data_IF_496336665027
#
_entry.id   IF_496336665027
#
_cell.length_a   1.000
_cell.length_b   1.000
_cell.length_c   1.000
_cell.angle_alpha   90.00
_cell.angle_beta   90.00
_cell.angle_gamma   90.00
#
_symmetry.space_group_name_H-M   'P 1'
#
loop_
_entity.id
_entity.type
_entity.pdbx_description
1 polymer ?
#
# COMPACT_ATOMS: atom_id res chain seq x y z
N UNK A 1 43.40 -9.85 -12.34
CA UNK A 1 43.57 -8.60 -13.17
C UNK A 1 43.83 -7.43 -12.53
N UNK A 2 44.92 -6.52 -12.96
CA UNK A 2 45.61 -5.61 -11.92
C UNK A 2 45.24 -4.05 -12.97
N UNK A 3 44.70 -3.41 -12.52
CA UNK A 3 44.64 -1.99 -12.63
C UNK A 3 45.60 -1.27 -12.52
N UNK A 4 46.40 -0.63 -13.36
CA UNK A 4 47.51 0.19 -13.10
C UNK A 4 46.89 1.49 -13.93
N UNK A 5 47.00 3.10 -12.96
CA UNK A 5 47.22 4.07 -13.78
C UNK A 5 45.71 4.03 -14.45
N UNK A 6 45.04 4.85 -14.07
CA UNK A 6 43.78 5.83 -14.93
C UNK A 6 44.59 6.65 -15.35
N UNK A 7 44.17 7.76 -16.65
CA UNK A 7 44.77 8.70 -17.16
C UNK A 7 43.61 10.28 -16.72
N UNK A 8 44.13 11.20 -16.37
CA UNK A 8 43.03 12.34 -16.01
C UNK A 8 42.12 12.47 -16.95
N UNK A 9 42.25 11.94 -18.35
CA UNK A 9 41.63 12.06 -19.50
C UNK A 9 39.68 11.75 -19.07
N UNK A 10 39.65 10.62 -18.08
CA UNK A 10 38.35 9.68 -17.63
C UNK A 10 37.83 10.67 -17.05
N UNK A 11 38.15 11.56 -15.95
CA UNK A 11 37.31 12.18 -15.25
C UNK A 11 36.84 13.56 -15.57
N UNK A 12 37.54 13.82 -16.88
CA UNK A 12 37.03 15.30 -17.63
C UNK A 12 35.35 14.77 -18.72
N UNK A 13 35.30 13.25 -18.70
CA UNK A 13 34.30 13.01 -19.20
C UNK A 13 33.28 12.65 -18.04
N UNK A 14 33.46 12.28 -17.31
CA UNK A 14 32.34 11.96 -15.90
C UNK A 14 31.73 13.50 -15.84
N UNK A 15 33.05 14.86 -15.65
CA UNK A 15 32.05 16.15 -15.68
C UNK A 15 31.20 16.30 -16.36
N UNK A 16 31.44 15.93 -17.75
CA UNK A 16 30.52 16.48 -18.24
C UNK A 16 28.97 15.87 -18.29
N UNK A 17 28.76 14.70 -17.80
CA UNK A 17 27.42 14.05 -17.54
C UNK A 17 26.91 14.44 -16.46
N UNK A 18 27.56 15.24 -15.48
CA UNK A 18 26.71 15.65 -14.45
C UNK A 18 26.28 17.24 -14.10
N UNK A 19 26.73 18.18 -15.30
CA UNK A 19 26.65 19.24 -15.42
C UNK A 19 25.01 19.70 -16.51
N UNK A 20 24.65 18.54 -17.10
CA UNK A 20 23.46 18.85 -17.71
C UNK A 20 21.81 18.69 -16.86
N UNK A 21 22.15 18.28 -15.45
CA UNK A 21 21.24 18.11 -14.93
C UNK A 21 20.80 18.77 -13.63
N UNK A 22 21.79 19.49 -12.91
CA UNK A 22 21.34 20.79 -12.30
C UNK A 22 21.49 20.19 -10.88
N UNK A 23 22.00 18.59 -10.70
CA UNK A 23 22.44 18.44 -9.22
C UNK A 23 23.90 18.95 -8.41
N UNK A 24 23.83 19.99 -7.98
CA UNK A 24 24.75 21.14 -7.17
C UNK A 24 24.84 20.76 -5.40
N UNK A 25 25.34 19.80 -5.23
CA UNK A 25 25.62 18.91 -4.15
C UNK A 25 25.32 17.54 -4.03
N UNK A 26 26.33 16.27 -3.84
CA UNK A 26 27.52 16.93 -3.10
C UNK A 26 28.40 16.31 -3.63
N UNK A 27 29.28 17.00 -4.89
CA UNK A 27 30.47 16.68 -5.17
C UNK A 27 31.54 17.16 -4.36
N UNK A 28 31.52 17.91 -3.95
CA UNK A 28 32.84 18.67 -3.08
C UNK A 28 33.22 17.93 -1.71
N UNK A 29 32.07 16.97 -1.37
CA UNK A 29 32.78 16.14 0.17
C UNK A 29 33.20 14.91 -0.67
N UNK A 30 33.20 14.94 -1.42
CA UNK A 30 33.93 13.22 -2.31
C UNK A 30 35.41 13.87 -2.82
N UNK A 31 35.75 14.91 -3.29
CA UNK A 31 36.52 15.72 -3.76
C UNK A 31 37.94 16.09 -2.56
N UNK A 32 37.11 16.49 -1.64
CA UNK A 32 38.22 16.51 -0.03
C UNK A 32 38.32 15.18 0.52
N UNK A 33 37.74 14.56 0.63
CA UNK A 33 38.42 13.00 0.81
C UNK A 33 39.52 12.45 0.45
N UNK A 34 39.41 12.67 -1.31
CA UNK A 34 40.11 12.14 -1.90
C UNK A 34 41.88 12.98 -1.94
N UNK A 35 41.65 14.64 -1.76
CA UNK A 35 42.48 14.83 -1.24
C UNK A 35 43.34 14.93 -0.25
N UNK A 36 42.50 14.56 0.81
CA UNK A 36 43.23 14.59 2.62
C UNK A 36 44.00 13.32 2.39
N UNK A 37 44.55 12.41 1.34
CA UNK A 37 45.19 11.75 0.98
C UNK A 37 45.48 10.37 2.14
N UNK A 38 44.03 9.78 2.27
CA UNK A 38 43.91 8.61 2.94
C UNK A 38 43.49 7.38 1.78
N UNK A 39 44.57 6.47 1.75
CA UNK A 39 44.84 5.49 1.58
C UNK A 39 44.34 4.11 2.63
N UNK A 40 43.39 3.59 2.76
CA UNK A 40 43.62 2.74 3.82
C UNK A 40 44.39 1.07 3.05
N UNK A 41 45.42 0.72 3.68
CA UNK A 41 46.31 -0.76 3.58
C UNK A 41 45.50 -1.39 4.27
N UNK A 42 44.62 -2.31 3.77
CA UNK A 42 44.42 -3.36 4.69
C UNK A 42 45.65 -4.39 4.87
N UNK A 43 45.62 -4.08 6.31
CA UNK A 43 46.45 -5.42 7.13
C UNK A 43 45.58 -6.09 8.03
N UNK A 44 45.82 -7.44 7.70
CA UNK A 44 44.82 -8.42 8.81
C UNK A 44 46.47 -8.52 9.83
N UNK A 45 46.16 -8.03 11.03
CA UNK A 45 46.86 -8.17 12.30
C UNK A 45 46.15 -8.89 13.51
N UNK A 46 46.27 -9.62 13.99
CA UNK A 46 45.87 -10.12 15.31
C UNK A 46 46.31 -9.38 16.70
N UNK A 47 45.70 -9.37 17.29
CA UNK A 47 45.50 -8.93 19.15
C UNK A 47 46.51 -7.53 19.68
N UNK A 48 46.15 -7.13 20.75
CA UNK A 48 46.22 -6.45 21.68
C UNK A 48 45.99 -4.85 21.93
N UNK A 49 45.31 -4.47 22.62
CA UNK A 49 45.55 -3.75 23.74
C UNK A 49 46.01 -1.83 23.13
N UNK A 50 44.41 -1.26 24.06
CA UNK A 50 45.02 0.04 24.52
C UNK A 50 44.89 1.33 24.24
N UNK A 51 43.78 2.30 24.66
CA UNK A 51 43.56 3.60 24.62
C UNK A 51 42.83 3.99 23.31
N UNK A 52 42.17 4.61 23.16
CA UNK A 52 40.95 5.47 24.62
C UNK A 52 40.71 6.71 23.41
N UNK A 53 39.10 6.77 22.84
CA UNK A 53 39.10 8.00 22.37
C UNK A 53 37.43 7.76 21.97
N UNK A 54 36.74 8.90 22.49
CA UNK A 54 35.40 8.77 22.52
C UNK A 54 34.00 7.59 22.01
N UNK A 55 33.58 7.46 23.16
CA UNK A 55 32.37 6.87 23.03
C UNK A 55 31.10 7.65 22.57
N UNK A 56 31.23 7.30 20.86
CA UNK A 56 29.42 7.28 20.41
C UNK A 56 28.53 5.79 21.10
N UNK A 57 27.74 5.96 22.06
CA UNK A 57 26.90 5.10 22.09
C UNK A 57 26.23 4.65 20.61
N UNK A 58 26.28 3.88 20.36
CA UNK A 58 25.58 2.99 19.54
C UNK A 58 24.91 1.95 20.22
N UNK A 59 23.44 2.51 20.38
CA UNK A 59 22.47 1.36 20.91
C UNK A 59 21.77 0.47 20.38
N UNK A 60 22.81 -0.60 20.40
CA UNK A 60 22.87 -1.92 19.48
C UNK A 60 21.62 -2.73 20.01
N UNK A 61 20.27 -2.46 19.58
CA UNK A 61 18.85 -3.01 20.29
C UNK A 61 18.98 -4.21 19.54
N UNK A 62 19.84 -5.52 20.90
CA UNK A 62 19.74 -6.71 19.91
C UNK A 62 17.58 -6.85 20.87
N UNK A 63 17.00 -7.51 19.36
CA UNK A 63 15.70 -7.73 19.58
C UNK A 63 15.95 -9.43 20.00
N UNK A 64 15.74 -9.85 20.91
CA UNK A 64 15.78 -10.99 21.60
C UNK A 64 14.74 -11.72 20.48
N UNK A 65 15.03 -12.93 19.64
CA UNK A 65 14.36 -13.74 18.99
C UNK A 65 13.53 -14.52 19.90
N UNK A 66 12.24 -14.58 20.06
CA UNK A 66 11.44 -16.02 21.14
C UNK A 66 11.46 -17.05 20.07
N UNK A 67 10.89 -17.56 20.99
CA UNK A 67 11.08 -19.07 19.98
C UNK A 67 10.00 -19.39 19.17
N UNK A 68 9.94 -18.89 17.90
CA UNK A 68 8.92 -19.43 17.03
C UNK A 68 8.71 -20.76 16.86
N UNK A 69 7.65 -21.47 17.67
CA UNK A 69 7.14 -22.89 17.16
C UNK A 69 6.25 -23.14 15.74
N UNK A 70 7.74 -23.71 14.77
CA UNK A 70 7.26 -24.59 13.88
C UNK A 70 6.31 -25.36 14.14
N UNK A 71 5.36 -24.81 13.26
CA UNK A 71 4.26 -26.26 12.51
C UNK A 71 4.43 -26.86 11.65
N UNK A 72 5.42 -27.47 10.83
CA UNK A 72 5.37 -28.58 9.73
C UNK A 72 4.05 -28.27 9.25
N UNK A 73 3.33 -27.58 8.17
CA UNK A 73 2.86 -27.68 7.22
C UNK A 73 3.35 -28.13 6.08
N UNK A 74 2.74 -29.78 5.39
CA UNK A 74 2.93 -30.52 4.53
C UNK A 74 2.93 -29.60 3.30
N UNK A 75 3.97 -29.38 2.36
CA UNK A 75 3.48 -30.27 0.51
C UNK A 75 3.64 -28.35 0.01
N UNK A 76 4.29 -27.89 -0.02
CA UNK A 76 5.83 -26.67 -1.01
C UNK A 76 6.82 -25.61 -0.24
N UNK A 77 7.88 -26.20 -0.80
CA UNK A 77 9.16 -26.12 -0.17
C UNK A 77 9.29 -24.57 -0.09
N UNK A 78 8.65 -23.83 0.13
CA UNK A 78 8.36 -22.39 0.22
C UNK A 78 7.73 -22.09 1.97
N UNK A 79 9.25 -21.83 2.58
CA UNK A 79 8.70 -21.61 4.05
C UNK A 79 8.30 -20.11 3.92
N UNK A 80 7.19 -19.93 4.21
CA UNK A 80 6.64 -18.10 4.16
C UNK A 80 6.58 -18.09 5.54
N UNK A 81 7.49 -16.97 5.81
CA UNK A 81 8.09 -16.68 7.62
C UNK A 81 6.34 -16.43 8.25
N UNK A 82 5.99 -16.62 8.95
CA UNK A 82 4.61 -16.46 9.77
C UNK A 82 4.60 -14.79 9.26
N UNK A 83 3.42 -14.25 8.87
CA UNK A 83 3.55 -12.24 8.72
C UNK A 83 3.47 -11.82 10.51
N UNK A 84 4.44 -11.33 10.60
CA UNK A 84 3.92 -10.76 12.17
C UNK A 84 2.22 -10.28 12.26
N UNK A 85 1.73 -11.07 12.96
CA UNK A 85 0.17 -10.73 13.46
C UNK A 85 0.30 -9.68 14.25
N UNK A 86 -0.41 -8.76 13.84
CA UNK A 86 -0.09 -7.44 14.05
C UNK A 86 -1.69 -7.64 14.83
N UNK A 87 -2.24 -7.34 15.61
CA UNK A 87 -3.24 -7.82 16.28
C UNK A 87 -4.23 -7.05 15.90
N UNK A 88 -5.76 -7.16 15.04
CA UNK A 88 -6.70 -6.18 14.35
C UNK A 88 -6.98 -5.24 15.80
N UNK A 89 -7.18 -3.97 15.77
CA UNK A 89 -7.04 -3.14 16.53
C UNK A 89 -8.59 -2.89 17.16
N UNK A 90 -9.12 -2.98 18.07
CA UNK A 90 -10.85 -2.57 18.45
C UNK A 90 -10.94 -1.05 18.31
N UNK A 91 -11.33 -1.49 16.91
CA UNK A 91 -11.88 0.15 16.37
C UNK A 91 -12.70 1.07 17.15
N UNK A 92 -13.74 -0.11 18.20
CA UNK A 92 -14.27 1.21 19.14
C UNK A 92 -13.59 1.78 20.17
N UNK A 93 -11.92 1.14 19.91
CA UNK A 93 -11.08 1.66 21.28
C UNK A 93 -10.79 3.22 20.98
N UNK A 94 -10.81 3.56 19.68
CA UNK A 94 -10.26 4.23 18.52
C UNK A 94 -10.20 5.69 18.81
N UNK A 95 -9.91 6.77 20.01
CA UNK A 95 -9.97 8.03 20.43
C UNK A 95 -9.33 9.00 19.64
N UNK A 96 -8.50 8.90 18.39
CA UNK A 96 -7.71 9.81 17.67
C UNK A 96 -8.77 10.22 16.87
N UNK A 97 -8.43 11.06 16.01
CA UNK A 97 -9.32 11.41 14.61
C UNK A 97 -8.78 10.80 13.86
N UNK A 98 -9.95 10.22 13.05
CA UNK A 98 -9.37 8.53 12.09
C UNK A 98 -10.21 9.18 10.76
N UNK A 99 -9.99 9.33 9.87
CA UNK A 99 -10.13 9.23 8.77
C UNK A 99 -10.07 7.64 7.87
N UNK A 100 -11.37 7.10 7.27
CA UNK A 100 -11.48 5.74 6.20
C UNK A 100 -11.70 5.43 5.29
N UNK A 101 -10.81 5.70 4.39
CA UNK A 101 -10.95 5.79 2.64
C UNK A 101 -11.32 4.27 2.15
N UNK A 102 -12.42 4.26 1.21
CA UNK A 102 -12.23 2.52 0.97
C UNK A 102 -11.86 2.60 -0.71
N UNK A 103 -11.24 2.06 -1.20
CA UNK A 103 -10.55 1.95 -2.49
C UNK A 103 -11.32 0.82 -2.86
N UNK A 104 -12.24 0.93 -4.04
CA UNK A 104 -13.46 -0.12 -4.22
C UNK A 104 -13.01 -0.55 -5.46
N UNK A 105 -12.77 -2.15 -6.05
CA UNK A 105 -12.60 -2.71 -7.79
C UNK A 105 -14.16 -2.63 -8.16
N UNK A 106 -14.34 -1.82 -9.35
CA UNK A 106 -15.92 -2.06 -9.81
C UNK A 106 -15.32 -2.34 -11.17
N UNK A 107 -14.10 -3.11 -11.63
CA UNK A 107 -13.74 -3.80 -12.53
C UNK A 107 -14.89 -5.48 -13.28
N UNK A 108 -14.64 -5.54 -14.26
CA UNK A 108 -15.64 -6.59 -15.10
C UNK A 108 -15.89 -7.84 -14.63
N UNK A 109 -14.45 -7.95 -14.03
CA UNK A 109 -14.66 -9.73 -13.08
C UNK A 109 -15.77 -9.66 -11.97
N UNK A 110 -15.95 -8.68 -11.47
CA UNK A 110 -17.46 -8.32 -10.45
C UNK A 110 -18.80 -8.82 -11.12
N UNK A 111 -18.98 -8.45 -12.61
CA UNK A 111 -20.25 -7.93 -13.01
C UNK A 111 -21.03 -9.08 -13.37
N UNK A 112 -22.03 -9.60 -12.67
CA UNK A 112 -22.54 -10.32 -13.40
C UNK A 112 -22.95 -10.51 -15.11
N UNK A 113 -22.10 -11.58 -15.39
CA UNK A 113 -22.15 -11.64 -16.99
C UNK A 113 -23.70 -12.31 -17.15
N UNK A 114 -24.65 -11.08 -17.33
CA UNK A 114 -25.77 -12.06 -18.31
C UNK A 114 -25.28 -12.41 -19.50
N UNK A 115 -25.88 -13.96 -19.78
CA UNK A 115 -25.48 -14.67 -21.16
C UNK A 115 -23.91 -15.76 -20.86
N UNK A 116 -22.86 -15.35 -19.22
CA UNK A 116 -21.58 -15.16 -19.82
C UNK A 116 -20.36 -15.05 -20.97
N UNK A 117 -21.03 -14.11 -21.62
CA UNK A 117 -20.13 -13.24 -22.45
C UNK A 117 -19.76 -12.08 -21.30
N UNK A 118 -18.08 -12.27 -21.46
CA UNK A 118 -17.50 -11.43 -21.11
C UNK A 118 -17.58 -9.87 -20.73
N UNK A 119 -16.87 -9.02 -20.60
CA UNK A 119 -17.06 -7.25 -20.66
C UNK A 119 -17.28 -7.18 -21.84
N UNK A 120 -16.66 -8.13 -22.91
CA UNK A 120 -15.69 -7.50 -24.09
C UNK A 120 -16.87 -8.22 -24.77
N UNK A 121 -17.87 -8.75 -24.49
CA UNK A 121 -19.28 -9.22 -25.51
C UNK A 121 -18.81 -10.08 -26.64
N UNK A 122 -17.35 -10.92 -26.52
CA UNK A 122 -16.70 -11.94 -27.42
C UNK A 122 -16.79 -13.25 -25.71
N UNK A 123 -17.18 -14.20 -26.24
CA UNK A 123 -16.80 -15.48 -25.57
C UNK A 123 -17.53 -15.70 -24.43
N UNK A 124 -17.42 -17.07 -23.87
CA UNK A 124 -18.17 -17.39 -22.83
C UNK A 124 -16.74 -17.06 -21.06
N UNK A 125 -17.27 -16.09 -20.52
CA UNK A 125 -16.33 -16.52 -19.89
C UNK A 125 -16.15 -17.57 -18.78
N UNK A 126 -14.34 -17.71 -18.41
CA UNK A 126 -14.06 -19.08 -18.02
C UNK A 126 -14.37 -19.10 -16.43
N UNK A 127 -14.52 -17.34 -15.89
CA UNK A 127 -14.56 -17.21 -14.55
C UNK A 127 -15.96 -16.90 -13.92
N UNK A 128 -16.14 -17.39 -13.01
CA UNK A 128 -17.69 -17.04 -11.99
C UNK A 128 -17.59 -15.13 -12.00
N UNK A 129 -18.63 -14.58 -11.94
CA UNK A 129 -18.82 -13.43 -11.46
C UNK A 129 -18.03 -13.17 -10.03
N UNK A 130 -17.41 -12.34 -9.15
CA UNK A 130 -16.70 -12.63 -7.89
C UNK A 130 -17.70 -12.09 -6.97
N UNK A 131 -18.55 -10.92 -7.27
CA UNK A 131 -19.62 -10.20 -6.42
C UNK A 131 -20.78 -9.81 -7.20
N UNK A 132 -20.94 -10.58 -8.44
CA UNK A 132 -22.18 -10.11 -8.95
C UNK A 132 -23.28 -9.10 -8.73
N UNK A 133 -23.64 -9.09 -7.49
CA UNK A 133 -24.54 -8.10 -6.69
C UNK A 133 -24.20 -7.44 -5.88
N UNK A 134 -22.94 -7.00 -6.15
CA UNK A 134 -22.01 -6.18 -4.46
C UNK A 134 -22.40 -6.29 -3.72
N UNK A 135 -22.90 -7.79 -3.25
CA UNK A 135 -23.32 -7.77 -1.70
C UNK A 135 -22.25 -8.37 -0.88
N UNK A 136 -21.40 -8.66 -0.99
CA UNK A 136 -20.22 -8.33 0.14
C UNK A 136 -19.64 -7.15 -0.05
N UNK A 137 -19.45 -6.30 -1.32
CA UNK A 137 -18.44 -5.42 -1.11
C UNK A 137 -19.23 -4.11 -0.02
N UNK A 138 -20.52 -3.91 -1.02
CA UNK A 138 -21.60 -3.09 -0.05
C UNK A 138 -21.86 -3.55 1.24
N UNK A 139 -22.33 -4.92 1.57
CA UNK A 139 -22.57 -5.24 2.84
C UNK A 139 -21.42 -5.12 4.29
N UNK A 140 -19.84 -5.15 3.72
CA UNK A 140 -18.66 -4.83 4.31
C UNK A 140 -18.63 -3.40 4.52
N UNK A 141 -18.53 -2.86 3.70
CA UNK A 141 -18.29 -0.89 3.87
C UNK A 141 -20.02 -0.38 4.80
N UNK A 142 -21.08 -1.12 4.12
CA UNK A 142 -22.33 -0.93 4.83
C UNK A 142 -22.18 -0.82 6.39
N UNK A 143 -22.13 -1.60 6.76
CA UNK A 143 -21.99 -2.65 8.25
C UNK A 143 -21.02 -1.72 8.92
N UNK A 144 -19.86 -1.23 8.48
CA UNK A 144 -18.72 -0.94 9.11
C UNK A 144 -19.19 0.56 9.23
N UNK A 145 -19.93 1.45 8.47
CA UNK A 145 -20.56 2.92 8.52
C UNK A 145 -21.53 2.92 9.58
N UNK A 146 -22.55 2.03 9.56
CA UNK A 146 -23.36 1.99 10.32
C UNK A 146 -22.95 1.24 11.83
N UNK A 147 -22.02 0.73 12.29
CA UNK A 147 -21.60 0.21 13.57
C UNK A 147 -20.64 1.31 14.21
N UNK A 148 -19.99 2.74 13.16
CA UNK A 148 -19.45 3.49 14.09
C UNK A 148 -19.73 5.03 13.30
N UNK A 149 -20.84 4.87 12.96
CA UNK A 149 -21.53 6.29 12.56
C UNK A 149 -22.21 7.53 13.90
N UNK A 150 -21.66 7.02 14.97
CA UNK A 150 -21.96 7.63 16.36
C UNK A 150 -20.38 8.05 16.59
N UNK A 151 -19.09 7.36 16.29
CA UNK A 151 -17.74 8.28 16.18
C UNK A 151 -17.45 9.43 15.32
N UNK A 152 -17.73 10.74 16.42
CA UNK A 152 -17.24 11.62 16.27
C UNK A 152 -15.92 11.72 15.80
N UNK A 153 -14.91 11.17 16.34
CA UNK A 153 -13.66 11.29 15.60
C UNK A 153 -13.50 10.49 14.41
N UNK A 154 -14.66 10.01 13.70
CA UNK A 154 -14.76 8.85 12.25
C UNK A 154 -14.81 9.99 11.07
N UNK A 155 -14.26 10.20 9.73
CA UNK A 155 -15.10 10.46 9.13
C UNK A 155 -14.40 9.91 7.77
N UNK A 156 -15.24 9.76 7.11
CA UNK A 156 -15.39 8.55 5.81
C UNK A 156 -14.99 9.24 4.33
N UNK A 157 -14.07 8.08 3.09
CA UNK A 157 -14.15 8.95 2.09
C UNK A 157 -14.62 7.36 0.97
N UNK A 158 -15.04 7.39 -0.30
CA UNK A 158 -15.49 6.25 -1.10
C UNK A 158 -14.94 6.79 -2.75
N UNK A 159 -13.48 5.95 -2.85
CA UNK A 159 -12.86 6.03 -4.67
C UNK A 159 -13.78 4.29 -4.89
N UNK A 160 -14.22 4.32 -5.97
CA UNK A 160 -14.13 3.02 -6.74
C UNK A 160 -13.42 3.54 -8.49
N UNK A 161 -12.96 2.39 -8.69
CA UNK A 161 -11.70 2.02 -9.87
C UNK A 161 -12.08 1.47 -10.65
N UNK A 162 -11.94 1.72 -12.19
CA UNK A 162 -12.47 0.77 -13.62
C UNK A 162 -12.03 1.18 -14.64
N UNK A 163 -11.71 0.67 -15.50
CA UNK A 163 -11.66 0.61 -17.47
C UNK A 163 -10.67 1.31 -17.58
N UNK A 164 -9.77 2.45 -16.79
CA UNK A 164 -8.87 3.27 -16.69
C UNK A 164 -8.66 4.59 -16.01
N UNK A 165 -10.13 4.94 -14.74
CA UNK A 165 -10.65 5.84 -14.61
C UNK A 165 -10.73 5.73 -12.97
N UNK A 166 -10.98 6.43 -12.02
CA UNK A 166 -11.55 6.27 -10.71
C UNK A 166 -12.84 7.28 -10.27
N UNK A 167 -13.40 6.85 -9.83
CA UNK A 167 -14.10 7.99 -8.91
C UNK A 167 -14.59 7.78 -7.70
N UNK A 168 -14.56 9.09 -7.19
CA UNK A 168 -14.91 9.60 -6.22
C UNK A 168 -16.49 10.05 -5.83
N UNK A 169 -17.23 8.93 -4.65
CA UNK A 169 -18.46 8.97 -4.79
C UNK A 169 -18.60 10.60 -3.84
N UNK A 170 -18.03 10.46 -2.79
CA UNK A 170 -17.52 11.36 -2.03
C UNK A 170 -16.71 12.77 -2.45
N UNK A 171 -17.97 13.42 -3.00
CA UNK A 171 -17.07 14.56 -3.24
C UNK A 171 -17.53 15.67 -3.47
N UNK A 172 -17.34 17.05 -3.75
CA UNK A 172 -17.95 18.60 -4.02
C UNK A 172 -18.96 18.36 -4.90
N UNK A 173 -18.94 17.72 -5.89
CA UNK A 173 -19.55 17.89 -7.05
C UNK A 173 -18.42 17.56 -8.30
N UNK A 174 -17.42 17.35 -8.02
CA UNK A 174 -16.26 16.73 -9.08
C UNK A 174 -15.84 15.35 -8.94
N UNK A 175 -16.12 14.50 -9.20
CA UNK A 175 -15.97 12.60 -9.72
C UNK A 175 -14.57 12.31 -9.38
N UNK A 176 -13.66 13.28 -9.60
CA UNK A 176 -12.16 13.54 -9.65
C UNK A 176 -11.57 13.57 -8.47
N UNK A 177 -11.98 14.33 -7.58
CA UNK A 177 -11.58 14.87 -6.12
C UNK A 177 -12.65 14.17 -5.15
N UNK A 178 -11.88 12.81 -4.39
CA UNK A 178 -12.33 12.43 -3.88
C UNK A 178 -12.60 13.37 -2.00
N UNK A 179 -13.25 13.58 -1.30
CA UNK A 179 -13.45 14.20 -0.06
C UNK A 179 -13.76 13.55 1.31
N UNK A 180 -13.42 14.15 2.81
CA UNK A 180 -13.87 12.99 3.80
C UNK A 180 -14.74 14.10 4.40
N UNK A 181 -15.69 12.63 4.88
CA UNK A 181 -17.15 13.38 5.49
C UNK A 181 -17.55 13.18 6.52
N UNK A 182 -17.77 13.54 7.46
CA UNK A 182 -18.60 13.10 8.82
C UNK A 182 -19.57 13.08 8.88
N UNK A 183 -20.59 13.27 7.98
CA UNK A 183 -22.21 13.00 8.18
C UNK A 183 -22.33 11.26 7.68
N UNK A 184 -22.70 10.70 8.23
CA UNK A 184 -22.98 9.03 7.80
C UNK A 184 -23.78 9.04 6.80
N UNK A 185 -24.38 9.78 6.91
CA UNK A 185 -25.87 10.36 5.93
C UNK A 185 -25.51 9.85 4.40
N UNK A 186 -24.91 10.81 3.78
CA UNK A 186 -24.02 10.87 2.68
C UNK A 186 -23.31 9.70 2.25
N UNK A 187 -22.35 9.05 3.16
CA UNK A 187 -21.98 7.95 3.21
C UNK A 187 -22.58 6.90 2.81
N UNK A 188 -24.04 6.94 3.22
CA UNK A 188 -24.81 5.59 2.88
C UNK A 188 -25.79 5.91 1.71
N UNK A 189 -25.99 7.23 1.63
CA UNK A 189 -26.67 7.69 -0.49
C UNK A 189 -25.27 7.19 -1.13
N UNK A 190 -24.58 7.47 -0.97
CA UNK A 190 -23.34 7.25 -2.09
C UNK A 190 -23.26 5.36 -2.40
N UNK A 191 -23.27 4.41 -0.91
CA UNK A 191 -23.09 3.38 -1.28
C UNK A 191 -24.39 2.85 -1.67
N UNK A 192 -26.00 3.41 -1.93
CA UNK A 192 -26.54 3.42 -2.18
C UNK A 192 -26.63 3.18 -3.76
N UNK A 193 -26.07 4.57 -4.67
CA UNK A 193 -25.44 4.51 -5.53
C UNK A 193 -24.43 3.77 -6.14
N UNK A 194 -23.58 3.14 -5.51
CA UNK A 194 -22.39 2.46 -5.41
C UNK A 194 -23.10 0.47 -6.24
N UNK A 195 -24.50 0.75 -4.89
CA UNK A 195 -24.99 -0.71 -5.62
C UNK A 195 -25.83 -0.99 -6.44
N UNK A 196 -26.08 0.39 -6.96
CA UNK A 196 -26.95 0.25 -8.32
C UNK A 196 -25.91 0.62 -9.52
N UNK A 197 -24.68 0.78 -9.15
CA UNK A 197 -23.89 1.36 -10.88
C UNK A 197 -23.62 -0.44 -11.11
N UNK A 198 -22.97 -0.35 -12.55
CA UNK A 198 -22.82 -1.15 -13.23
C UNK A 198 -21.25 -1.35 -13.23
N UNK A 199 -20.92 -2.63 -12.45
CA UNK A 199 -19.16 -3.10 -12.53
C UNK A 199 -18.86 -3.52 -14.07
N UNK A 200 -17.54 -3.05 -14.63
CA UNK A 200 -17.09 -3.39 -16.03
C UNK A 200 -15.23 -2.55 -15.89
N UNK A 201 -15.12 -2.74 -16.99
CA UNK A 201 -13.58 -2.83 -17.50
C UNK A 201 -12.52 -3.33 -16.70
N UNK A 202 -11.49 -2.82 -16.92
CA UNK A 202 -9.71 -3.09 -16.11
C UNK A 202 -9.84 -2.92 -15.10
N UNK A 203 -8.92 -3.07 -14.16
CA UNK A 203 -8.62 -2.79 -12.68
C UNK A 203 -7.82 -1.76 -12.66
N UNK A 204 -7.73 -0.57 -12.66
CA UNK A 204 -6.79 0.14 -12.93
C UNK A 204 -5.93 0.93 -11.24
N UNK A 205 -5.18 0.02 -10.42
CA UNK A 205 -4.81 0.64 -9.26
C UNK A 205 -3.92 1.76 -9.50
N UNK A 206 -2.99 2.32 -9.69
CA UNK A 206 -2.65 3.75 -10.10
C UNK A 206 -3.73 4.44 -9.67
N UNK A 207 -4.54 4.18 -10.65
CA UNK A 207 -5.91 5.45 -10.84
C UNK A 207 -6.05 5.57 -9.42
N UNK A 208 -6.59 4.48 -8.91
CA UNK A 208 -6.86 4.42 -7.41
C UNK A 208 -6.31 5.07 -6.52
N UNK A 209 -4.51 4.96 -6.29
CA UNK A 209 -3.77 5.43 -5.67
C UNK A 209 -3.04 6.87 -5.65
N UNK A 210 -3.31 7.32 -7.04
CA UNK A 210 -3.34 8.88 -7.40
C UNK A 210 -4.48 9.22 -6.83
N UNK A 211 -5.96 9.05 -7.00
CA UNK A 211 -6.65 10.20 -6.10
C UNK A 211 -7.34 9.82 -4.93
N UNK A 212 -6.36 8.28 -4.34
CA UNK A 212 -5.67 8.09 -2.37
C UNK A 212 -5.26 9.25 -2.30
N UNK A 213 -4.17 9.55 -2.87
CA UNK A 213 -3.04 10.03 -2.05
C UNK A 213 -3.29 11.65 -2.31
N UNK A 214 -3.75 12.17 -3.36
CA UNK A 214 -4.02 13.03 -3.68
C UNK A 214 -5.68 13.94 -2.75
N UNK A 215 -6.55 12.83 -2.11
CA UNK A 215 -7.67 13.36 -1.16
C UNK A 215 -6.95 13.59 0.29
N UNK A 216 -6.25 12.99 0.25
CA UNK A 216 -5.41 12.64 1.78
C UNK A 216 -4.58 13.96 1.62
N UNK A 217 -3.54 14.58 1.01
CA UNK A 217 -2.90 15.57 0.83
C UNK A 217 -4.05 16.63 0.66
N UNK A 218 -4.79 16.40 -0.23
CA UNK A 218 -5.55 17.95 -0.12
C UNK A 218 -6.86 18.03 1.61
N UNK A 219 -7.12 16.78 2.27
CA UNK A 219 -7.78 17.06 3.49
C UNK A 219 -6.62 17.43 4.43
N UNK A 220 -5.41 16.81 4.66
CA UNK A 220 -4.29 17.04 5.40
C UNK A 220 -3.92 18.84 5.23
N UNK A 221 -3.77 18.67 4.43
CA UNK A 221 -3.61 20.53 3.81
C UNK A 221 -4.34 21.49 4.26
N UNK A 222 -6.15 20.86 4.75
CA UNK A 222 -6.89 21.96 5.19
C UNK A 222 -6.86 22.52 6.28
N UNK A 223 -6.86 23.73 7.11
CA UNK A 223 -6.63 23.92 8.04
C UNK A 223 -7.42 23.45 9.19
N UNK A 224 -8.80 23.05 8.71
CA UNK A 224 -9.46 22.36 9.65
C UNK A 224 -9.14 20.97 10.36
N UNK A 225 -7.84 20.50 9.34
CA UNK A 225 -7.72 19.05 10.14
C UNK A 225 -6.95 18.80 11.18
N UNK A 226 -7.11 18.36 12.13
CA UNK A 226 -5.85 17.54 13.33
C UNK A 226 -4.81 17.18 12.51
N UNK A 227 -3.63 17.79 12.68
CA UNK A 227 -2.30 17.08 12.48
C UNK A 227 -2.05 15.79 13.11
N UNK A 228 -2.86 15.04 13.84
CA UNK A 228 -2.70 13.87 14.63
C UNK A 228 -3.59 12.84 13.88
N UNK A 229 -4.31 13.53 12.80
CA UNK A 229 -5.24 12.58 11.81
C UNK A 229 -4.62 11.17 11.02
N UNK A 230 -5.37 10.01 11.54
CA UNK A 230 -5.15 9.12 10.77
C UNK A 230 -5.86 8.56 9.81
N UNK A 231 -5.23 7.87 8.57
CA UNK A 231 -5.68 7.56 8.07
C UNK A 231 -5.74 6.61 7.59
N UNK A 232 -6.51 5.76 7.46
CA UNK A 232 -6.88 4.20 7.06
C UNK A 232 -7.39 3.93 5.51
N UNK A 233 -6.59 3.56 4.61
CA UNK A 233 -7.02 3.46 3.18
C UNK A 233 -7.33 1.51 3.24
N UNK A 234 -8.68 1.42 2.97
CA UNK A 234 -8.55 0.20 2.42
C UNK A 234 -9.21 -0.46 1.21
N UNK A 235 -8.40 -1.15 0.70
CA UNK A 235 -8.46 -1.60 -0.82
C UNK A 235 -9.67 -3.01 -1.14
N UNK A 236 -10.05 -2.84 -1.15
CA UNK A 236 -11.24 -4.20 -1.65
C UNK A 236 -10.95 -4.35 -2.91
N UNK A 237 -10.74 -5.69 -3.54
CA UNK A 237 -10.41 -5.96 -4.92
C UNK A 237 -10.13 -7.97 -4.95
N UNK A 238 -10.88 -8.02 -6.02
CA UNK A 238 -10.79 -9.85 -6.95
C UNK A 238 -9.25 -9.96 -7.65
N UNK A 239 -8.23 -9.22 -7.59
CA UNK A 239 -7.66 -9.83 -8.92
C UNK A 239 -6.62 -8.77 -8.70
N UNK A 240 -6.00 -8.72 -9.36
CA UNK A 240 -5.19 -8.43 -10.73
C UNK A 240 -5.26 -6.57 -10.47
N UNK A 241 -3.72 -5.45 -10.53
CA UNK A 241 -3.85 -4.11 -11.70
C UNK A 241 -3.91 -4.98 -13.40
N UNK A 242 -4.53 -3.89 -13.54
CA UNK A 242 -4.53 -3.94 -15.08
C UNK A 242 -3.35 -3.31 -15.90
N UNK A 243 -2.65 -2.03 -15.01
CA UNK A 243 -1.79 -1.04 -15.23
C UNK A 243 -0.41 -0.97 -14.62
N UNK A 244 -0.29 -2.36 -14.44
CA UNK A 244 1.27 -2.38 -14.21
C UNK A 244 2.06 -3.30 -14.72
N UNK A 245 1.89 -3.20 -16.43
CA UNK A 245 2.36 -4.20 -17.34
C UNK A 245 3.38 -3.79 -17.90
N UNK A 246 4.72 -4.56 -17.77
CA UNK A 246 6.05 -4.47 -18.23
C UNK A 246 5.72 -5.08 -20.11
N UNK A 247 6.60 -5.04 -21.19
CA UNK A 247 6.40 -5.62 -22.00
C UNK A 247 6.59 -7.21 -21.63
N UNK A 248 5.36 -7.74 -22.25
CA UNK A 248 4.61 -9.61 -21.56
C UNK A 248 4.43 -9.67 -20.73
N UNK A 249 3.18 -9.25 -20.71
CA UNK A 249 2.01 -9.03 -19.58
C UNK A 249 2.12 -9.75 -18.46
N UNK A 250 3.62 -9.53 -17.53
CA UNK A 250 4.04 -9.50 -16.66
C UNK A 250 3.21 -8.12 -15.60
N UNK A 251 3.21 -8.56 -14.20
CA UNK A 251 2.63 -7.47 -13.12
C UNK A 251 4.59 -7.30 -12.81
N UNK A 252 4.23 -5.52 -12.78
CA UNK A 252 5.30 -5.10 -12.49
C UNK A 252 5.26 -4.75 -10.91
N UNK A 253 5.58 -5.94 -10.19
CA UNK A 253 5.33 -5.68 -8.77
C UNK A 253 5.83 -4.85 -7.74
N UNK A 254 6.91 -4.89 -8.61
CA UNK A 254 7.80 -3.44 -7.35
C UNK A 254 7.30 -2.00 -7.74
N UNK A 255 6.75 -1.63 -9.19
CA UNK A 255 6.02 -0.67 -9.84
C UNK A 255 4.91 -0.40 -8.45
N UNK A 256 4.05 -1.44 -8.05
CA UNK A 256 2.99 -1.33 -7.53
C UNK A 256 3.26 -0.96 -6.12
N UNK A 257 4.36 -1.73 -5.63
CA UNK A 257 4.87 -1.17 -3.95
C UNK A 257 5.13 -0.24 -3.98
N UNK A 258 5.99 0.66 -5.01
CA UNK A 258 6.56 1.75 -4.87
C UNK A 258 5.61 2.68 -4.64
N UNK A 259 4.31 2.88 -5.64
CA UNK A 259 3.23 3.48 -5.87
C UNK A 259 2.52 3.47 -4.31
N UNK A 260 2.32 2.01 -3.85
CA UNK A 260 2.14 2.04 -2.04
C UNK A 260 2.71 2.83 -1.47
N UNK A 261 4.03 2.88 -1.65
CA UNK A 261 5.53 3.57 -0.46
C UNK A 261 4.87 5.12 -1.02
N UNK A 262 4.72 5.27 -2.25
CA UNK A 262 4.31 7.02 -2.07
C UNK A 262 3.00 7.31 -1.18
N UNK A 263 1.73 6.47 -1.50
CA UNK A 263 0.73 6.58 -0.79
C UNK A 263 1.33 6.77 0.49
N UNK A 264 1.46 6.00 1.28
CA UNK A 264 1.82 5.99 2.64
C UNK A 264 2.90 7.48 3.64
N UNK A 265 3.51 7.68 2.33
CA UNK A 265 4.15 8.60 2.69
C UNK A 265 3.62 10.51 2.20
N UNK A 266 2.41 10.34 1.71
CA UNK A 266 1.44 11.52 1.58
C UNK A 266 1.31 12.25 3.01
N UNK A 267 1.55 11.57 4.14
CA UNK A 267 1.38 12.24 5.62
C UNK A 267 2.22 11.17 6.32
N UNK A 268 3.40 11.49 6.17
CA UNK A 268 4.45 10.00 6.82
C UNK A 268 4.02 10.04 7.96
N UNK A 269 3.42 8.48 8.74
CA UNK A 269 3.55 7.89 9.66
C UNK A 269 2.27 8.24 10.16
N UNK A 270 1.33 8.27 9.10
CA UNK A 270 0.02 8.64 9.53
C UNK A 270 -1.27 7.98 8.18
N UNK A 271 -0.58 7.29 7.39
CA UNK A 271 -1.25 6.74 6.16
C UNK A 271 -0.69 5.38 6.03
N UNK A 272 -1.56 4.55 6.38
CA UNK A 272 -1.74 2.90 6.66
C UNK A 272 -3.08 2.14 5.42
N UNK A 273 -2.28 1.45 4.50
CA UNK A 273 -2.87 0.63 3.25
C UNK A 273 -2.98 -0.66 3.86
N UNK A 274 -4.78 -1.12 3.82
CA UNK A 274 -5.09 -2.82 4.23
C UNK A 274 -5.45 -3.03 3.02
N UNK A 275 -5.47 -4.09 2.64
CA UNK A 275 -6.08 -4.78 1.09
C UNK A 275 -6.86 -6.61 1.55
N UNK A 276 -8.06 -6.36 0.74
CA UNK A 276 -9.02 -7.17 1.28
C UNK A 276 -9.27 -7.95 -0.38
N UNK A 277 -8.65 -8.93 -0.24
CA UNK A 277 -8.80 -10.07 -1.32
C UNK A 277 -10.51 -10.84 -1.40
N UNK A 278 -11.06 -10.58 -2.40
CA UNK A 278 -12.23 -11.38 -2.30
C UNK A 278 -12.40 -12.38 -3.75
N UNK A 279 -13.20 -13.35 -3.52
CA UNK A 279 -13.19 -14.27 -4.77
C UNK A 279 -12.96 -15.86 -4.91
N UNK A 280 -12.31 -16.65 -6.39
CA UNK A 280 -11.84 -17.90 -6.00
C UNK A 280 -10.21 -17.51 -5.81
N UNK A 281 -9.31 -18.62 -5.32
CA UNK A 281 -8.07 -18.57 -4.84
C UNK A 281 -6.99 -18.50 -5.94
N UNK A 282 -6.66 -17.08 -6.05
CA UNK A 282 -5.76 -17.08 -7.17
C UNK A 282 -4.60 -16.28 -5.94
N UNK A 283 -3.35 -17.77 -5.78
CA UNK A 283 -2.50 -17.29 -5.52
C UNK A 283 -1.37 -16.09 -5.69
N UNK A 284 -1.10 -16.18 -6.55
CA UNK A 284 -0.76 -14.35 -7.53
C UNK A 284 -1.32 -13.44 -6.55
N UNK A 285 -2.59 -12.87 -7.01
CA UNK A 285 -3.16 -11.92 -6.21
C UNK A 285 -2.97 -11.91 -5.04
N UNK A 286 -3.18 -12.60 -4.53
CA UNK A 286 -2.87 -12.93 -3.10
C UNK A 286 -1.61 -12.64 -2.81
N UNK A 287 -0.73 -13.04 -3.18
CA UNK A 287 0.85 -12.08 -2.85
C UNK A 287 1.01 -11.35 -3.08
N UNK A 288 0.45 -10.61 -4.22
CA UNK A 288 0.74 -9.16 -4.26
C UNK A 288 -0.13 -8.32 -3.32
N UNK A 289 -1.64 -8.71 -2.94
CA UNK A 289 -2.20 -7.63 -1.68
C UNK A 289 -1.76 -7.77 -0.85
N UNK A 290 -1.20 -9.13 -0.28
CA UNK A 290 -0.52 -9.13 1.15
C UNK A 290 1.01 -8.44 1.21
N UNK A 291 1.85 -8.28 0.14
CA UNK A 291 2.88 -7.62 0.01
C UNK A 291 2.53 -6.26 -0.10
N UNK A 292 1.36 -5.21 -0.90
CA UNK A 292 0.62 -3.98 -0.69
C UNK A 292 0.47 -3.90 0.62
N UNK A 293 -0.26 -4.80 1.29
CA UNK A 293 -0.47 -4.11 3.07
C UNK A 293 0.93 -4.04 3.56
N UNK A 294 1.48 -4.90 3.74
CA UNK A 294 2.81 -5.03 4.54
C UNK A 294 3.39 -3.80 3.91
N UNK A 295 4.06 -3.66 2.68
CA UNK A 295 4.48 -2.25 2.91
C UNK A 295 3.63 -0.85 2.61
N UNK A 296 2.12 -1.14 2.90
CA UNK A 296 1.32 0.12 3.41
C UNK A 296 1.48 0.14 4.87
N UNK A 297 1.69 -0.81 6.25
CA UNK A 297 1.77 -0.91 7.22
C UNK A 297 0.27 -1.32 7.54
N UNK A 298 -0.36 -1.75 6.82
CA UNK A 298 -1.40 -2.08 7.23
C UNK A 298 -2.00 -3.47 7.36
N UNK A 299 -2.89 -4.45 7.11
CA UNK A 299 -3.65 -5.70 6.89
C UNK A 299 -4.09 -6.36 5.76
N UNK A 300 -3.84 -7.61 5.44
CA UNK A 300 -4.24 -8.35 4.85
C UNK A 300 -5.30 -9.35 4.89
N UNK A 301 -6.46 -9.34 4.12
CA UNK A 301 -7.57 -10.29 4.45
C UNK A 301 -7.67 -11.07 2.95
N UNK A 302 -8.03 -12.55 3.21
CA UNK A 302 -7.91 -12.96 2.01
C UNK A 302 -9.32 -13.90 2.73
N UNK A 303 -11.12 -13.06 1.70
CA UNK A 303 -12.41 -13.58 1.79
C UNK A 303 -12.62 -14.55 1.02
N UNK A 304 -12.57 -15.98 1.03
CA UNK A 304 -12.58 -17.21 -0.18
C UNK A 304 -14.07 -17.33 -0.29
N UNK A 305 -15.26 -16.93 0.78
CA UNK A 305 -16.10 -17.57 1.09
C UNK A 305 -17.35 -16.22 1.61
N UNK A 306 -18.53 -16.40 0.61
CA UNK A 306 -19.50 -15.93 0.79
C UNK A 306 -20.31 -16.04 2.34
N UNK A 307 -19.57 -17.08 3.27
CA UNK A 307 -20.07 -17.35 4.59
C UNK A 307 -18.43 -16.51 5.32
N UNK A 308 -18.01 -15.69 5.14
CA UNK A 308 -16.95 -15.75 5.73
C UNK A 308 -17.61 -14.55 6.92
N UNK A 309 -16.95 -14.54 7.86
CA UNK A 309 -16.80 -13.72 8.98
C UNK A 309 -16.19 -12.04 8.72
N UNK A 310 -15.46 -11.90 8.33
CA UNK A 310 -15.20 -10.94 7.52
C UNK A 310 -15.41 -9.99 8.11
N UNK A 311 -14.78 -8.93 8.92
CA UNK A 311 -15.65 -7.34 8.92
C UNK A 311 -14.61 -6.37 8.45
N UNK A 312 -14.87 -5.05 7.83
CA UNK A 312 -13.62 -4.41 8.00
C UNK A 312 -12.61 -4.16 9.48
N UNK A 313 -13.23 -4.16 10.48
CA UNK A 313 -12.77 -4.26 11.52
C UNK A 313 -11.30 -4.98 11.25
N UNK A 314 -11.24 -6.66 10.99
CA UNK A 314 -10.35 -7.06 10.95
C UNK A 314 -8.85 -6.40 10.34
N UNK A 315 -8.96 -5.67 9.28
CA UNK A 315 -8.19 -5.16 8.46
C UNK A 315 -7.59 -3.26 8.81
N UNK A 316 -8.56 -3.01 10.28
CA UNK A 316 -8.16 -1.73 10.49
C UNK A 316 -6.71 -2.42 11.74
N UNK A 317 -5.19 -1.75 10.95
CA UNK A 317 -4.35 -1.58 11.50
C UNK A 317 -4.74 -1.13 13.16
N UNK A 318 -3.59 -2.24 14.45
CA UNK A 318 -3.41 -1.81 16.00
C UNK A 318 -2.82 -0.73 15.85
N UNK A 319 -2.64 0.17 16.99
CA UNK A 319 -1.63 1.36 17.51
C UNK A 319 -0.42 0.77 17.14
N UNK A 320 0.43 1.65 16.31
CA UNK A 320 2.20 1.20 15.65
C UNK A 320 3.01 1.42 17.23
N UNK A 321 2.67 0.90 18.38
CA UNK A 321 3.50 0.10 19.36
C UNK A 321 4.46 -0.95 18.87
N UNK A 322 5.45 -0.57 17.54
CA UNK A 322 6.15 -1.32 17.82
C UNK A 322 6.02 -2.94 17.17
N UNK A 323 5.01 -2.38 16.03
CA UNK A 323 5.35 -4.25 15.26
C UNK A 323 6.19 -3.92 14.54
N UNK A 324 7.51 -5.42 15.11
CA UNK A 324 8.45 -5.31 14.52
C UNK A 324 9.02 -5.43 12.45
#
# INVERSE_FOLDING_TARGET
MIFSKTNMTELALLRSLFFDHGWVAPLDLILQIFQAGWRPEMKVIQGLTAMGLCFVTATLLVIGCNNANFTTGTGDGRVIPPSPTCTAKNVAAIVEPTKILFLVDTSGSNAQSTNNTCANGVGLCPDPATDPQKVFRYNAISNFVQTYQNKANFQWSFITFSNDSGRAFVNPGNPQLAVFVSNPSVMQTDLTVFKASTDFGDTPYRVAFNMAGQAIANDHAAASTDPNTNYFVIMLTDGYPTDYYSSGYQVQTDAVLSDVGQLINTVPGHVMLSTVYYGANDPLALGLLQSMANTGQGQFANVTSAYSTFTINDVIPGSYNGCP
#
